data_IF_655186902073
#
_entry.id   IF_655186902073
#
_cell.length_a   1.000
_cell.length_b   1.000
_cell.length_c   1.000
_cell.angle_alpha   90.00
_cell.angle_beta   90.00
_cell.angle_gamma   90.00
#
_symmetry.space_group_name_H-M   'P 1'
#
loop_
_entity.id
_entity.type
_entity.pdbx_description
1 polymer ?
#
# COMPACT_ATOMS: atom_id res chain seq x y z
N UNK A 1 17.00 -9.60 -4.76
CA UNK A 1 15.65 -8.80 -4.86
C UNK A 1 15.49 -7.92 -3.62
N UNK A 2 15.50 -6.38 -3.27
CA UNK A 2 15.57 -5.69 -2.22
C UNK A 2 14.51 -6.06 -0.84
N UNK A 3 14.89 -6.74 -0.31
CA UNK A 3 13.95 -7.16 1.00
C UNK A 3 13.72 -5.00 1.81
N UNK A 4 12.53 -5.42 2.58
CA UNK A 4 12.08 -4.32 3.33
C UNK A 4 12.83 -3.41 4.53
N UNK A 5 14.28 -3.76 5.00
CA UNK A 5 14.84 -2.97 5.18
C UNK A 5 15.64 -2.13 4.16
N UNK A 6 16.17 -2.52 2.97
CA UNK A 6 16.26 -1.47 1.68
C UNK A 6 15.23 -0.38 1.47
N UNK A 7 14.69 -0.93 1.41
CA UNK A 7 13.10 -0.50 0.34
C UNK A 7 12.75 0.86 1.65
N UNK A 8 12.46 0.39 2.67
CA UNK A 8 12.57 1.52 3.76
C UNK A 8 13.60 2.55 3.85
N UNK A 9 14.77 2.70 3.81
CA UNK A 9 16.28 3.12 4.06
C UNK A 9 16.18 3.67 2.46
N UNK A 10 15.82 3.70 1.58
CA UNK A 10 15.11 3.96 0.10
C UNK A 10 14.58 5.24 0.45
N UNK A 11 12.75 5.02 0.97
CA UNK A 11 11.83 5.66 1.40
C UNK A 11 12.32 7.15 2.04
N UNK A 12 13.06 6.25 3.06
CA UNK A 12 14.10 7.98 3.97
C UNK A 12 14.75 8.89 3.49
N UNK A 13 15.69 8.29 2.11
CA UNK A 13 16.56 9.05 1.96
C UNK A 13 16.28 10.02 0.95
N UNK A 14 14.84 9.30 0.44
CA UNK A 14 14.26 9.99 -0.96
C UNK A 14 13.79 11.45 -0.15
N UNK A 15 13.29 11.74 1.51
CA UNK A 15 12.63 12.26 1.47
C UNK A 15 14.22 13.44 2.29
N UNK A 16 15.54 13.18 2.00
CA UNK A 16 16.74 13.61 3.06
C UNK A 16 16.44 13.24 4.01
N UNK A 17 15.68 13.13 4.89
CA UNK A 17 15.75 12.34 6.37
C UNK A 17 16.90 11.90 6.87
N UNK A 18 17.26 12.12 8.50
CA UNK A 18 18.80 11.00 9.01
C UNK A 18 17.66 9.92 9.46
N UNK A 19 18.40 9.44 9.68
CA UNK A 19 17.47 8.00 10.79
C UNK A 19 17.49 8.65 12.31
N UNK A 20 18.05 9.87 13.03
CA UNK A 20 17.51 10.03 13.72
C UNK A 20 16.25 11.19 13.57
N UNK A 21 16.21 12.02 12.62
CA UNK A 21 14.87 12.75 12.40
C UNK A 21 13.93 11.77 12.10
N UNK A 22 13.96 10.75 11.41
CA UNK A 22 13.12 9.76 11.07
C UNK A 22 12.52 9.23 12.58
N UNK A 23 13.42 8.47 13.54
CA UNK A 23 13.71 8.55 14.63
C UNK A 23 12.42 9.41 15.43
N UNK A 24 12.80 10.68 15.67
CA UNK A 24 12.06 11.85 15.91
C UNK A 24 10.55 11.75 15.68
N UNK A 25 10.37 11.61 14.40
CA UNK A 25 9.15 11.73 13.71
C UNK A 25 8.11 10.49 13.99
N UNK A 26 9.10 9.20 14.38
CA UNK A 26 8.00 8.37 14.73
C UNK A 26 8.27 7.96 16.33
N UNK A 27 8.60 9.33 17.13
CA UNK A 27 8.56 8.96 18.21
C UNK A 27 9.17 7.81 19.05
N UNK A 28 10.27 7.48 18.24
CA UNK A 28 11.33 6.62 18.20
C UNK A 28 12.95 7.15 18.67
N UNK A 29 13.77 6.02 18.86
CA UNK A 29 15.04 6.59 18.92
C UNK A 29 15.84 6.17 17.43
N UNK A 30 16.96 7.02 16.83
CA UNK A 30 18.11 6.66 15.28
C UNK A 30 18.09 4.92 15.94
N UNK A 31 18.34 4.33 17.43
CA UNK A 31 18.57 3.19 17.19
C UNK A 31 17.76 1.99 16.54
N UNK A 32 16.58 2.27 17.16
CA UNK A 32 15.20 1.66 16.60
C UNK A 32 15.21 1.48 15.04
N UNK A 33 15.42 3.16 14.30
CA UNK A 33 15.33 3.42 13.18
C UNK A 33 16.66 2.44 12.38
N UNK A 34 17.97 2.22 12.50
CA UNK A 34 19.08 2.01 12.31
C UNK A 34 18.60 0.07 12.66
N UNK A 35 18.11 -0.50 13.36
CA UNK A 35 17.66 -1.94 13.51
C UNK A 35 16.52 -2.70 12.63
N UNK A 36 15.52 -1.75 12.36
CA UNK A 36 14.72 -1.87 10.62
C UNK A 36 15.78 -1.64 9.44
N UNK A 37 16.29 -0.68 9.26
CA UNK A 37 17.22 -0.75 8.24
C UNK A 37 18.20 -2.12 7.80
N UNK A 38 18.87 -2.18 8.76
CA UNK A 38 19.73 -3.46 9.22
C UNK A 38 19.05 -4.68 8.92
N UNK A 39 17.66 -5.38 9.06
CA UNK A 39 17.08 -6.42 9.18
C UNK A 39 16.85 -6.75 10.77
N UNK A 40 17.27 -6.71 11.75
CA UNK A 40 17.97 -6.93 12.85
C UNK A 40 16.17 -6.72 13.78
N UNK A 41 15.75 -5.44 13.05
CA UNK A 41 14.03 -5.67 13.67
C UNK A 41 13.33 -5.07 12.90
N UNK A 42 11.72 -5.32 13.02
CA UNK A 42 10.94 -4.87 12.40
C UNK A 42 9.90 -3.90 12.91
N UNK A 43 9.19 -2.94 12.24
CA UNK A 43 8.38 -1.55 13.39
C UNK A 43 7.01 -2.65 13.59
N UNK A 44 6.81 -2.47 14.56
CA UNK A 44 5.32 -2.96 15.19
C UNK A 44 4.26 -2.19 14.34
N UNK A 45 3.45 -3.47 14.57
CA UNK A 45 1.86 -3.41 13.01
C UNK A 45 1.48 -1.77 13.28
N UNK A 46 1.50 -1.40 14.71
CA UNK A 46 0.84 -0.02 15.09
C UNK A 46 1.85 1.00 14.12
N UNK A 47 2.76 1.12 14.40
CA UNK A 47 3.64 2.18 13.57
C UNK A 47 3.36 2.01 12.14
N UNK A 48 2.73 1.33 11.14
CA UNK A 48 2.39 1.27 10.04
C UNK A 48 2.14 2.26 8.95
N UNK A 49 0.86 2.77 10.10
CA UNK A 49 0.15 4.19 9.43
C UNK A 49 0.97 5.04 9.63
N UNK A 50 1.66 5.13 10.47
CA UNK A 50 2.68 6.61 10.65
C UNK A 50 3.68 6.46 9.43
N UNK A 51 4.22 5.12 9.63
CA UNK A 51 5.14 5.38 8.61
C UNK A 51 4.24 5.58 7.16
N UNK A 52 3.52 5.12 6.81
CA UNK A 52 3.04 5.34 5.43
C UNK A 52 2.67 6.73 5.49
N UNK A 53 2.40 7.75 6.46
CA UNK A 53 2.11 8.93 6.37
C UNK A 53 3.42 9.61 5.85
N UNK A 54 4.42 9.31 6.62
CA UNK A 54 5.49 10.11 7.21
C UNK A 54 6.17 10.01 5.61
N UNK A 55 6.72 8.35 5.33
CA UNK A 55 7.26 8.21 4.39
C UNK A 55 6.62 8.62 2.89
N UNK A 56 5.57 9.06 2.84
CA UNK A 56 4.45 8.80 1.89
C UNK A 56 4.47 8.11 0.74
N UNK A 57 4.88 6.73 1.23
CA UNK A 57 4.86 5.57 0.30
C UNK A 57 3.83 3.93 1.16
N UNK A 58 3.14 3.48 -0.09
CA UNK A 58 2.30 2.56 0.25
C UNK A 58 3.09 1.36 1.06
N UNK A 59 2.76 0.75 1.82
CA UNK A 59 2.53 -0.37 2.53
C UNK A 59 3.30 -1.47 1.44
N UNK A 60 2.18 -1.64 0.39
CA UNK A 60 2.85 -2.89 -0.26
C UNK A 60 3.88 -2.71 -1.02
N UNK A 61 3.87 -1.43 -1.63
CA UNK A 61 5.67 -1.02 -1.85
C UNK A 61 6.65 -0.99 -1.29
N UNK A 62 6.48 -0.84 0.13
CA UNK A 62 7.18 -1.01 1.53
C UNK A 62 7.72 -2.72 1.59
N UNK A 63 6.45 -3.25 1.71
CA UNK A 63 6.55 -4.55 1.94
C UNK A 63 6.77 -5.72 0.90
N UNK A 64 5.96 -5.53 -0.11
CA UNK A 64 5.61 -6.47 -1.05
C UNK A 64 6.59 -6.04 -2.26
N UNK A 65 7.12 -4.67 -2.18
CA UNK A 65 8.36 -4.06 -3.26
C UNK A 65 7.29 -4.26 -4.87
N UNK A 66 8.08 -4.12 -5.84
CA UNK A 66 7.17 -3.37 -7.05
C UNK A 66 6.73 -4.27 -7.47
N UNK A 67 6.10 -5.29 -7.19
CA UNK A 67 5.23 -6.61 -7.74
C UNK A 67 4.08 -5.73 -7.33
N UNK A 68 3.67 -5.69 -6.16
CA UNK A 68 2.43 -4.83 -6.20
C UNK A 68 1.96 -3.78 -6.53
N UNK A 69 2.69 -2.77 -7.50
CA UNK A 69 2.76 -1.69 -7.93
C UNK A 69 2.14 -1.70 -9.52
N UNK A 70 2.40 -3.08 -9.85
CA UNK A 70 2.36 -3.97 -11.35
C UNK A 70 0.64 -4.60 -10.87
N UNK A 71 -0.10 -4.84 -9.79
CA UNK A 71 -1.45 -5.10 -9.46
C UNK A 71 -2.14 -4.28 -8.98
N UNK A 72 -1.67 -2.69 -8.65
CA UNK A 72 -2.66 -1.99 -8.12
C UNK A 72 -2.27 -0.36 -9.23
N UNK A 73 -2.12 -0.32 -9.88
CA UNK A 73 -2.09 0.57 -11.05
C UNK A 73 -3.04 1.25 -11.75
N UNK A 74 -4.19 1.50 -10.81
CA UNK A 74 -5.19 2.34 -10.79
C UNK A 74 -5.47 3.38 -9.16
N UNK A 75 -5.71 4.79 -8.92
CA UNK A 75 -6.35 5.54 -7.91
C UNK A 75 -7.73 5.25 -8.28
N UNK A 76 -7.89 4.73 -6.51
CA UNK A 76 -9.33 4.39 -6.48
C UNK A 76 -9.82 3.14 -6.04
N UNK A 77 -8.93 2.05 -6.18
CA UNK A 77 -9.33 0.84 -5.46
C UNK A 77 -10.01 0.62 -3.85
N UNK A 78 -11.13 1.06 -3.70
CA UNK A 78 -11.43 0.40 -1.95
C UNK A 78 -11.25 -1.38 -2.14
N UNK A 79 -11.24 -1.85 -1.61
CA UNK A 79 -10.50 -3.11 -1.25
C UNK A 79 -11.80 -3.82 -2.20
N UNK A 80 -11.96 -4.34 -3.07
CA UNK A 80 -12.53 -4.95 -4.08
C UNK A 80 -12.23 -6.64 -3.62
N UNK A 81 -13.02 -7.58 -3.83
CA UNK A 81 -12.98 -8.67 -4.08
C UNK A 81 -12.27 -9.21 -5.27
N UNK A 82 -11.31 -9.48 -5.37
CA UNK A 82 -10.48 -10.23 -6.06
C UNK A 82 -11.00 -10.84 -7.30
N UNK A 83 -11.18 -10.35 -8.29
CA UNK A 83 -11.15 -10.77 -9.45
C UNK A 83 -11.02 -12.27 -10.07
N UNK A 84 -11.89 -13.64 -9.66
CA UNK A 84 -11.67 -14.93 -9.93
C UNK A 84 -11.71 -15.13 -11.42
N UNK A 85 -11.95 -14.30 -11.95
CA UNK A 85 -12.33 -14.73 -13.71
C UNK A 85 -12.31 -13.38 -14.39
N UNK A 86 -11.99 -13.67 -16.08
CA UNK A 86 -12.18 -11.70 -17.05
C UNK A 86 -13.44 -12.31 -17.27
N UNK A 87 -14.58 -12.91 -17.09
CA UNK A 87 -16.32 -12.58 -16.79
C UNK A 87 -16.47 -11.72 -16.11
N UNK A 88 -15.63 -11.89 -14.41
CA UNK A 88 -16.17 -10.90 -13.25
C UNK A 88 -15.39 -9.62 -13.90
N UNK A 89 -14.34 -9.32 -14.47
CA UNK A 89 -13.59 -8.11 -14.58
C UNK A 89 -14.73 -7.60 -15.42
N UNK A 90 -14.88 -7.95 -17.08
CA UNK A 90 -16.42 -7.91 -17.64
C UNK A 90 -17.15 -6.97 -16.95
N UNK A 91 -17.55 -7.90 -16.30
CA UNK A 91 -18.79 -7.38 -15.37
C UNK A 91 -18.73 -6.19 -14.12
N UNK A 92 -17.43 -5.75 -14.00
CA UNK A 92 -17.52 -5.08 -12.80
C UNK A 92 -17.13 -3.60 -14.12
N UNK A 93 -16.13 -3.71 -15.22
CA UNK A 93 -15.63 -2.72 -16.06
C UNK A 93 -16.95 -2.62 -16.68
N UNK A 94 -18.50 -3.45 -17.08
CA UNK A 94 -19.94 -3.03 -17.66
C UNK A 94 -20.26 -2.62 -16.62
N UNK A 95 -20.80 -2.58 -15.17
CA UNK A 95 -21.26 -1.96 -13.97
C UNK A 95 -20.96 -0.91 -13.83
N UNK A 96 -19.69 -0.54 -13.46
CA UNK A 96 -19.06 0.91 -13.13
C UNK A 96 -19.50 2.19 -14.38
N UNK A 97 -19.33 1.56 -16.02
CA UNK A 97 -19.89 2.65 -16.68
C UNK A 97 -21.55 3.05 -16.56
N UNK A 98 -22.10 1.97 -16.06
CA UNK A 98 -23.60 2.52 -15.87
C UNK A 98 -23.95 3.41 -15.32
N UNK A 99 -25.43 4.05 -15.95
CA UNK A 99 -25.73 4.73 -14.80
C UNK A 99 -26.49 4.26 -13.61
N UNK A 100 -26.92 4.91 -12.42
CA UNK A 100 -27.20 4.75 -11.24
C UNK A 100 -28.81 3.48 -11.23
N UNK A 101 -29.56 3.94 -12.16
CA UNK A 101 -30.78 3.35 -12.74
C UNK A 101 -30.35 2.28 -12.80
N UNK A 102 -29.81 1.74 -14.19
CA UNK A 102 -29.31 0.68 -14.70
C UNK A 102 -28.61 -0.08 -13.94
N UNK A 103 -27.67 0.24 -12.72
CA UNK A 103 -26.96 -0.43 -11.60
C UNK A 103 -27.62 -1.08 -11.13
N UNK A 104 -29.06 -0.27 -10.40
CA UNK A 104 -29.92 -0.92 -9.56
C UNK A 104 -30.33 -2.30 -10.55
N UNK A 105 -31.16 -1.79 -11.54
CA UNK A 105 -32.16 -2.93 -12.19
C UNK A 105 -31.30 -4.65 -12.40
N UNK A 106 -29.79 -4.18 -12.80
CA UNK A 106 -28.56 -5.25 -13.15
C UNK A 106 -28.86 -5.85 -11.84
N UNK A 107 -28.26 -5.55 -11.02
CA UNK A 107 -28.39 -6.06 -8.85
C UNK A 107 -29.70 -6.58 -9.11
N UNK A 108 -30.63 -6.50 -9.31
CA UNK A 108 -32.48 -6.96 -8.87
C UNK A 108 -32.45 -7.93 -9.93
N UNK A 109 -31.40 -8.03 -11.17
CA UNK A 109 -31.21 -9.55 -12.16
C UNK A 109 -30.80 -10.47 -11.83
N UNK A 110 -29.80 -10.19 -10.85
CA UNK A 110 -29.11 -11.49 -9.79
C UNK A 110 -29.40 -12.00 -8.97
N UNK A 111 -29.77 -11.33 -8.40
CA UNK A 111 -31.21 -12.02 -7.04
C UNK A 111 -31.96 -13.10 -7.43
#
# INVERSE_FOLDING_TARGET
MAGFPERFKTARLRLGLTQEQLGFELDLTKASVSAWENGREAPSFRLLPQIRAILGVSLDELICGDQAARDSAAPGAEPGISTRSEAEVQLLKAYRRLPARRRKALLDMLD
#
